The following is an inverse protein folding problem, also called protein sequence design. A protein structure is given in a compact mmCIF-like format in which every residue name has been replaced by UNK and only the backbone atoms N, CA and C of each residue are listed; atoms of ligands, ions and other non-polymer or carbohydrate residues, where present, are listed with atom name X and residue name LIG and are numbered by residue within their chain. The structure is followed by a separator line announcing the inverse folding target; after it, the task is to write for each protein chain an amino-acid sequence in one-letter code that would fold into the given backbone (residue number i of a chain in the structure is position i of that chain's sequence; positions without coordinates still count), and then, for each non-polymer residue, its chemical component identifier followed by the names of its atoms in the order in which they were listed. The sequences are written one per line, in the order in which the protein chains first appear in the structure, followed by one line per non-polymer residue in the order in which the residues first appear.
data_IF_333933672670
#
_entry.id   IF_333933672670
#
_cell.length_a   1.000
_cell.length_b   1.000
_cell.length_c   1.000
_cell.angle_alpha   90.00
_cell.angle_beta   90.00
_cell.angle_gamma   90.00
#
_symmetry.space_group_name_H-M   'P 1'
#
loop_
_entity.id
_entity.type
_entity.pdbx_description
1 polymer ?
#
# COMPACT_ATOMS: atom_id res chain seq x y z
N UNK A 1 41.22 -1.55 15.36
CA UNK A 1 39.99 -2.36 15.58
C UNK A 1 39.86 -0.97 16.53
N UNK A 2 38.85 -0.03 16.04
CA UNK A 2 38.05 1.25 16.98
C UNK A 2 37.16 0.70 16.13
N UNK A 3 36.10 -0.16 17.11
CA UNK A 3 34.70 0.03 16.28
C UNK A 3 33.61 1.24 16.50
N UNK A 4 33.20 1.61 14.90
CA UNK A 4 32.28 2.68 15.26
C UNK A 4 31.35 2.14 16.14
N UNK A 5 31.06 3.14 17.53
CA UNK A 5 29.35 3.08 17.99
C UNK A 5 28.50 3.17 17.19
N UNK A 6 28.21 1.86 17.28
CA UNK A 6 26.49 2.07 16.69
C UNK A 6 25.94 2.84 17.54
N UNK A 7 26.45 3.06 18.48
CA UNK A 7 25.37 3.30 19.79
C UNK A 7 25.64 4.73 20.25
N UNK A 8 25.16 5.63 19.19
CA UNK A 8 24.68 6.92 19.51
C UNK A 8 23.68 7.37 19.77
N UNK A 9 23.53 8.22 20.93
CA UNK A 9 21.96 8.83 21.07
C UNK A 9 20.94 9.57 20.25
N UNK A 10 20.14 9.01 19.63
CA UNK A 10 19.26 9.69 18.79
C UNK A 10 19.25 11.10 18.74
N UNK A 11 19.21 11.71 17.61
CA UNK A 11 19.40 13.02 16.98
C UNK A 11 17.68 13.22 16.83
N UNK A 12 16.89 14.21 17.75
CA UNK A 12 15.37 14.76 17.46
C UNK A 12 15.25 15.47 16.46
N UNK A 13 16.05 15.98 15.54
CA UNK A 13 16.07 16.37 13.99
C UNK A 13 15.95 15.30 13.27
N UNK A 14 16.94 14.79 13.60
CA UNK A 14 16.75 13.30 12.30
C UNK A 14 15.90 12.55 12.51
N UNK A 15 15.52 12.37 13.97
CA UNK A 15 14.27 11.28 14.22
C UNK A 15 13.30 12.06 13.34
N UNK A 16 12.72 12.90 14.02
CA UNK A 16 11.95 13.80 12.85
C UNK A 16 11.72 13.69 11.52
N UNK A 17 13.11 14.10 10.92
CA UNK A 17 12.96 13.94 9.19
C UNK A 17 12.66 12.81 9.11
N UNK A 18 13.18 11.52 9.78
CA UNK A 18 12.56 10.27 9.38
C UNK A 18 11.57 10.08 9.73
N UNK A 19 10.83 10.22 10.91
CA UNK A 19 8.66 10.19 10.53
C UNK A 19 7.86 11.06 9.71
N UNK A 20 8.55 12.21 8.97
CA UNK A 20 8.26 12.90 8.42
C UNK A 20 8.00 11.88 7.10
N UNK A 21 8.86 11.32 6.54
CA UNK A 21 9.17 10.32 5.39
C UNK A 21 7.87 9.47 5.63
N UNK A 22 8.09 8.98 6.32
CA UNK A 22 6.32 7.98 6.69
C UNK A 22 4.90 8.65 6.41
N UNK A 23 5.13 9.94 7.35
CA UNK A 23 4.40 11.00 7.17
C UNK A 23 3.92 11.40 5.51
N UNK A 24 4.85 11.41 4.86
CA UNK A 24 4.74 11.83 3.42
C UNK A 24 4.06 10.50 2.61
N UNK A 25 4.68 9.35 2.81
CA UNK A 25 4.76 8.28 1.78
C UNK A 25 3.28 7.85 2.06
N UNK A 26 2.64 7.89 3.41
CA UNK A 26 1.37 7.14 3.65
C UNK A 26 0.23 8.20 3.44
N UNK A 27 0.01 9.33 2.62
CA UNK A 27 -0.78 10.04 1.66
C UNK A 27 -1.09 8.71 0.28
N UNK A 28 0.24 8.65 -0.06
CA UNK A 28 0.02 7.55 -1.03
C UNK A 28 -0.49 6.57 -0.84
N UNK A 29 -0.15 6.00 0.21
CA UNK A 29 -0.40 4.28 0.42
C UNK A 29 -2.41 4.56 1.31
N UNK A 30 -2.50 5.90 1.40
CA UNK A 30 -3.90 5.58 2.11
C UNK A 30 -4.84 6.75 0.92
N UNK A 31 -4.80 7.79 0.17
CA UNK A 31 -5.34 8.15 -0.73
C UNK A 31 -5.64 7.88 -2.12
N UNK A 32 -4.13 7.30 -2.11
CA UNK A 32 -4.25 6.54 -3.73
C UNK A 32 -4.43 5.53 -3.72
N UNK A 33 -3.73 4.26 -3.24
CA UNK A 33 -3.65 2.95 -3.21
C UNK A 33 -5.19 2.05 -2.63
N UNK A 34 -5.43 2.87 -1.50
CA UNK A 34 -6.68 2.19 -0.86
C UNK A 34 -8.18 3.04 -1.09
N UNK A 35 -8.24 4.32 -0.94
CA UNK A 35 -9.11 5.39 -1.29
C UNK A 35 -9.89 5.39 -2.26
N UNK A 36 -9.34 5.85 -3.09
CA UNK A 36 -9.55 6.47 -4.08
C UNK A 36 -9.21 5.63 -5.44
N UNK A 37 -7.58 5.32 -5.81
CA UNK A 37 -7.72 5.28 -7.16
C UNK A 37 -8.02 3.67 -7.03
N UNK A 38 -8.46 2.59 -6.62
CA UNK A 38 -9.31 1.42 -7.17
C UNK A 38 -10.99 1.62 -7.50
N UNK A 39 -11.25 2.53 -6.91
CA UNK A 39 -12.65 3.05 -7.24
C UNK A 39 -12.35 3.64 -8.69
N UNK A 40 -11.59 4.55 -8.91
CA UNK A 40 -11.28 5.17 -10.01
C UNK A 40 -11.08 4.57 -11.44
N UNK A 41 -9.60 3.34 -10.92
CA UNK A 41 -9.73 2.78 -11.97
C UNK A 41 -11.02 1.74 -12.58
N UNK A 42 -11.21 1.12 -11.32
CA UNK A 42 -12.85 0.23 -11.48
C UNK A 42 -13.86 0.64 -12.74
N UNK A 43 -14.29 2.30 -12.26
CA UNK A 43 -14.58 2.69 -13.09
C UNK A 43 -14.26 3.39 -14.58
N UNK A 44 -13.04 3.52 -14.67
CA UNK A 44 -12.54 3.53 -16.31
C UNK A 44 -12.43 2.73 -16.84
N UNK A 45 -11.77 1.43 -16.37
CA UNK A 45 -12.04 0.03 -16.77
C UNK A 45 -13.38 -0.30 -17.43
N UNK A 46 -14.25 0.07 -16.32
CA UNK A 46 -15.67 -0.73 -16.94
C UNK A 46 -16.12 0.51 -18.16
N UNK A 47 -16.05 1.94 -18.01
CA UNK A 47 -16.12 2.63 -18.97
C UNK A 47 -15.25 2.53 -20.65
N UNK A 48 -14.44 1.76 -20.22
CA UNK A 48 -13.23 1.71 -21.60
C UNK A 48 -14.09 0.37 -22.10
N UNK A 49 -13.73 -0.72 -21.49
CA UNK A 49 -14.27 -2.34 -21.58
C UNK A 49 -15.61 -2.79 -21.30
N UNK A 50 -16.26 -2.08 -20.85
CA UNK A 50 -17.41 -3.16 -19.84
C UNK A 50 -17.16 -3.39 -18.86
N UNK A 51 -17.64 -4.79 -18.16
CA UNK A 51 -17.91 -5.43 -17.31
C UNK A 51 -16.73 -6.22 -17.23
N UNK A 52 -16.19 -7.14 -18.56
CA UNK A 52 -14.80 -7.92 -18.66
C UNK A 52 -13.95 -6.90 -19.87
N UNK A 53 -12.64 -7.42 -19.69
CA UNK A 53 -11.77 -7.27 -20.96
C UNK A 53 -11.13 -8.43 -21.03
N UNK A 54 -11.23 -8.69 -22.51
CA UNK A 54 -9.82 -10.08 -22.86
C UNK A 54 -8.42 -9.41 -22.86
N UNK A 55 -7.64 -9.66 -21.49
CA UNK A 55 -6.25 -9.60 -21.29
C UNK A 55 -5.49 -10.66 -21.31
N UNK A 56 -4.69 -10.96 -21.97
CA UNK A 56 -3.73 -12.02 -22.33
C UNK A 56 -4.48 -13.37 -22.63
N UNK A 57 -5.70 -13.37 -23.28
CA UNK A 57 -6.59 -14.40 -23.71
C UNK A 57 -7.08 -15.15 -22.46
N UNK A 58 -7.51 -14.13 -21.91
CA UNK A 58 -8.59 -14.44 -20.75
C UNK A 58 -9.61 -13.19 -20.27
N UNK A 59 -10.47 -13.00 -20.24
CA UNK A 59 -11.72 -12.72 -19.46
C UNK A 59 -11.64 -12.01 -18.27
N UNK A 60 -10.98 -10.91 -17.81
CA UNK A 60 -10.96 -10.04 -16.62
C UNK A 60 -11.63 -9.24 -16.21
N UNK A 61 -12.15 -8.73 -15.53
CA UNK A 61 -12.69 -7.86 -14.42
C UNK A 61 -11.79 -7.00 -13.68
N UNK A 62 -12.08 -5.58 -13.50
CA UNK A 62 -10.95 -5.04 -12.65
C UNK A 62 -10.09 -5.06 -11.88
N UNK A 63 -11.04 -5.63 -10.95
CA UNK A 63 -10.75 -5.99 -9.71
C UNK A 63 -9.56 -7.16 -9.77
N UNK A 64 -10.01 -8.08 -11.12
CA UNK A 64 -8.43 -9.29 -11.29
C UNK A 64 -7.05 -8.68 -11.48
N UNK A 65 -7.81 -7.31 -13.14
CA UNK A 65 -6.60 -7.01 -13.27
C UNK A 65 -6.02 -6.11 -12.06
N UNK A 66 -6.40 -5.12 -11.49
CA UNK A 66 -5.62 -4.38 -10.17
C UNK A 66 -4.94 -5.79 -9.63
N UNK A 67 -5.47 -6.86 -9.20
CA UNK A 67 -4.81 -8.04 -8.23
C UNK A 67 -3.46 -8.13 -9.30
N UNK A 68 -3.45 -8.56 -10.24
CA UNK A 68 -2.43 -8.53 -11.43
C UNK A 68 -1.45 -7.48 -10.83
N UNK A 69 -1.96 -6.28 -11.33
CA UNK A 69 -1.03 -5.17 -11.58
C UNK A 69 -0.06 -5.10 -9.88
N UNK A 70 -0.76 -5.15 -8.79
CA UNK A 70 -0.57 -5.46 -7.41
C UNK A 70 0.61 -6.83 -7.18
N UNK A 71 0.24 -7.73 -8.20
CA UNK A 71 0.81 -8.73 -7.50
C UNK A 71 2.35 -8.56 -8.65
N UNK A 72 2.59 -8.38 -9.82
CA UNK A 72 3.46 -7.81 -10.87
C UNK A 72 4.42 -6.85 -10.21
N UNK A 73 3.56 -5.83 -9.60
CA UNK A 73 4.58 -4.94 -8.63
C UNK A 73 5.71 -5.60 -7.33
N UNK A 74 4.67 -6.34 -6.49
CA UNK A 74 5.39 -7.38 -5.52
C UNK A 74 6.31 -7.74 -6.07
N UNK A 75 6.17 -8.69 -7.16
CA UNK A 75 6.89 -9.26 -7.90
C UNK A 75 8.54 -9.20 -8.38
N UNK A 76 8.36 -7.84 -9.12
CA UNK A 76 9.52 -7.22 -9.54
C UNK A 76 10.48 -6.56 -8.43
N UNK A 77 9.53 -5.88 -7.37
CA UNK A 77 9.93 -5.55 -5.66
C UNK A 77 10.92 -6.67 -5.08
N UNK A 78 10.27 -8.06 -4.95
CA UNK A 78 10.72 -9.17 -4.79
C UNK A 78 12.00 -9.70 -5.22
N UNK A 79 12.04 -9.50 -6.65
CA UNK A 79 13.31 -9.84 -7.18
C UNK A 79 14.06 -8.53 -7.02
N UNK A 80 13.72 -7.12 -7.24
CA UNK A 80 14.84 -6.35 -7.24
C UNK A 80 15.14 -6.09 -5.25
N UNK A 81 14.77 -6.25 -4.69
CA UNK A 81 14.74 -6.17 -3.23
C UNK A 81 16.58 -6.98 -2.38
N UNK A 82 16.62 -8.31 -2.79
CA UNK A 82 17.67 -8.76 -2.27
C UNK A 82 18.59 -7.93 -2.62
N UNK A 83 18.98 -7.53 -4.29
CA UNK A 83 20.07 -6.69 -4.43
C UNK A 83 20.09 -5.05 -4.11
N UNK A 84 19.00 -4.58 -3.98
CA UNK A 84 18.99 -3.77 -3.62
C UNK A 84 19.72 -3.27 -2.15
N UNK A 85 19.00 -4.12 -1.09
CA UNK A 85 19.45 -4.61 0.23
C UNK A 85 21.00 -4.40 0.22
N UNK A 86 21.27 -5.68 -0.36
CA UNK A 86 23.16 -5.68 -0.69
C UNK A 86 23.56 -4.21 -0.58
N UNK A 87 23.53 -3.41 -1.70
CA UNK A 87 23.76 -2.25 -2.11
C UNK A 87 23.22 -1.00 -0.51
N UNK A 88 22.78 -1.05 -0.05
CA UNK A 88 21.94 -0.59 1.29
C UNK A 88 22.96 -0.85 2.09
N UNK A 89 23.09 -2.26 2.47
CA UNK A 89 24.14 -2.67 3.43
C UNK A 89 25.66 -2.47 3.52
N UNK A 90 25.82 -2.63 2.27
CA UNK A 90 27.79 -1.97 2.44
C UNK A 90 28.27 -0.87 1.31
N UNK A 91 26.98 0.00 1.05
CA UNK A 91 27.39 1.39 0.41
C UNK A 91 26.71 2.49 1.16
N UNK A 92 27.41 3.53 1.38
CA UNK A 92 27.21 5.14 1.80
C UNK A 92 26.40 5.67 0.66
N UNK A 93 24.80 5.33 0.14
CA UNK A 93 24.37 5.83 -0.82
C UNK A 93 22.92 5.62 -0.52
N UNK A 94 22.10 5.48 0.76
CA UNK A 94 20.71 5.34 1.10
C UNK A 94 20.09 6.46 0.91
N UNK A 95 20.70 7.69 1.07
CA UNK A 95 19.77 8.85 0.66
C UNK A 95 19.76 9.03 -0.64
N UNK A 96 20.68 8.85 -1.32
CA UNK A 96 20.94 9.03 -3.35
C UNK A 96 19.73 7.65 -3.26
N UNK A 97 20.08 6.74 -3.38
CA UNK A 97 18.56 5.85 -3.52
C UNK A 97 17.20 5.89 -3.22
N UNK A 98 16.88 6.62 -1.66
CA UNK A 98 15.94 7.36 -1.10
C UNK A 98 15.42 8.33 -1.97
N UNK A 99 16.25 8.86 -2.72
CA UNK A 99 15.49 10.32 -2.87
C UNK A 99 15.40 9.98 -4.70
N UNK A 100 15.98 9.25 -5.25
CA UNK A 100 15.73 8.63 -6.63
C UNK A 100 14.26 7.96 -6.45
N UNK A 101 14.06 6.84 -5.73
CA UNK A 101 13.13 6.29 -5.67
C UNK A 101 12.15 6.73 -5.02
N UNK A 102 12.23 7.60 -4.44
CA UNK A 102 11.26 8.82 -3.70
C UNK A 102 10.64 9.26 -5.27
N UNK A 103 11.78 10.25 -6.04
CA UNK A 103 11.46 11.01 -6.98
C UNK A 103 10.45 10.09 -8.39
N UNK A 104 11.01 8.83 -8.30
CA UNK A 104 10.21 7.91 -9.56
C UNK A 104 8.75 7.43 -8.71
N UNK A 105 8.71 7.14 -7.57
CA UNK A 105 7.37 6.91 -6.72
C UNK A 105 6.05 8.18 -6.78
N UNK A 106 6.89 9.24 -5.78
CA UNK A 106 5.48 10.28 -6.02
C UNK A 106 5.63 10.88 -7.23
N UNK A 107 7.09 11.35 -8.26
CA UNK A 107 6.70 11.66 -9.63
C UNK A 107 5.56 10.98 -10.25
N UNK A 108 5.40 9.22 -10.34
CA UNK A 108 4.76 8.47 -10.88
C UNK A 108 3.06 9.38 -10.13
N UNK A 109 3.06 8.97 -9.06
CA UNK A 109 2.02 9.41 -8.25
C UNK A 109 1.55 10.51 -8.81
N UNK A 110 2.12 11.98 -8.97
CA UNK A 110 1.56 13.12 -9.68
C UNK A 110 0.60 12.62 -11.09
N UNK A 111 1.93 12.28 -12.00
CA UNK A 111 2.05 11.94 -13.54
C UNK A 111 0.31 11.15 -13.37
N UNK A 112 -0.37 9.99 -12.16
CA UNK A 112 -1.78 9.80 -12.36
C UNK A 112 -2.60 10.87 -12.60
N UNK A 113 -2.57 12.07 -12.46
CA UNK A 113 -3.38 13.31 -12.60
C UNK A 113 -3.39 13.38 -13.82
N UNK A 114 -2.74 13.20 -14.98
CA UNK A 114 -2.66 13.25 -16.51
C UNK A 114 -3.00 12.44 -17.35
N UNK A 115 -4.34 11.42 -16.52
CA UNK A 115 -4.91 10.35 -17.19
C UNK A 115 -6.05 11.04 -18.07
N UNK A 116 -6.37 12.29 -17.82
CA UNK A 116 -7.76 12.62 -18.43
C UNK A 116 -7.64 13.51 -19.88
N UNK A 117 -5.94 13.43 -19.96
CA UNK A 117 -5.45 14.05 -21.20
C UNK A 117 -5.09 13.21 -22.44
N UNK A 118 -5.07 11.87 -21.91
CA UNK A 118 -5.76 10.59 -22.62
C UNK A 118 -7.05 10.43 -23.52
N UNK A 119 -6.97 9.46 -24.53
CA UNK A 119 -8.53 9.03 -24.61
C UNK A 119 -8.85 8.29 -23.90
N UNK A 120 -10.24 7.75 -23.47
CA UNK A 120 -11.20 6.40 -22.51
C UNK A 120 -9.95 5.37 -22.43
N UNK A 121 -9.76 4.83 -23.62
CA UNK A 121 -9.46 3.52 -24.08
C UNK A 121 -7.84 3.61 -23.22
N UNK A 122 -6.98 4.46 -23.06
CA UNK A 122 -5.80 4.69 -22.89
C UNK A 122 -5.53 4.92 -21.45
N UNK A 123 -6.47 5.62 -20.50
CA UNK A 123 -6.98 5.98 -19.28
C UNK A 123 -6.84 5.06 -18.10
N UNK A 124 -7.35 3.74 -18.02
CA UNK A 124 -7.29 3.14 -17.19
C UNK A 124 -5.59 2.18 -17.66
N UNK A 125 -4.97 1.82 -18.75
CA UNK A 125 -3.62 1.50 -19.21
C UNK A 125 -2.55 2.56 -18.22
N UNK A 126 -2.68 4.20 -18.15
CA UNK A 126 -2.07 4.93 -17.88
C UNK A 126 -1.83 4.81 -16.45
N UNK A 127 -3.19 4.86 -15.44
CA UNK A 127 -3.15 4.53 -13.98
C UNK A 127 -2.90 3.50 -13.82
N UNK A 128 -2.57 2.59 -14.58
CA UNK A 128 -1.38 1.34 -14.40
C UNK A 128 -0.44 0.99 -14.12
N UNK A 129 -0.17 1.94 -15.56
CA UNK A 129 1.71 1.66 -15.68
C UNK A 129 2.40 3.05 -14.10
N UNK A 130 1.48 4.15 -14.01
CA UNK A 130 1.75 4.94 -13.36
C UNK A 130 1.88 4.37 -12.18
N UNK A 131 0.66 3.84 -11.64
CA UNK A 131 0.54 3.08 -9.98
C UNK A 131 1.54 1.98 -10.52
N UNK A 132 1.54 1.37 -11.24
CA UNK A 132 3.18 0.59 -10.88
C UNK A 132 4.44 0.76 -10.62
N UNK A 133 4.78 2.22 -11.18
CA UNK A 133 6.13 2.81 -11.09
C UNK A 133 5.79 3.30 -9.37
N UNK A 134 4.48 3.36 -9.51
CA UNK A 134 4.56 4.68 -7.99
C UNK A 134 4.70 3.47 -6.67
N UNK A 135 4.38 2.32 -6.96
CA UNK A 135 4.64 1.11 -6.06
C UNK A 135 5.66 0.46 -6.05
N UNK A 136 6.62 0.71 -7.32
CA UNK A 136 8.12 -0.04 -7.49
C UNK A 136 8.96 1.58 -6.76
N UNK A 137 8.30 2.86 -7.03
CA UNK A 137 9.46 3.78 -6.26
C UNK A 137 8.73 3.36 -4.39
N UNK A 138 7.66 3.42 -4.20
CA UNK A 138 7.36 3.40 -3.00
C UNK A 138 8.12 1.78 -2.06
N UNK A 139 8.01 1.05 -2.49
CA UNK A 139 8.53 -0.44 -2.00
C UNK A 139 10.20 -0.42 -2.03
N UNK A 140 10.31 -0.24 -3.18
CA UNK A 140 11.98 0.31 -3.03
C UNK A 140 12.69 1.18 -2.72
N UNK A 141 11.76 2.41 -2.12
CA UNK A 141 12.44 2.89 -1.14
C UNK A 141 12.45 3.10 0.21
N UNK A 142 11.13 2.19 0.33
CA UNK A 142 11.09 1.71 1.64
C UNK A 142 11.98 0.65 2.16
N UNK A 143 12.90 -0.02 1.00
CA UNK A 143 14.22 -0.99 1.52
C UNK A 143 14.97 -0.16 2.20
N UNK A 144 15.79 0.94 1.42
CA UNK A 144 16.75 2.02 1.44
C UNK A 144 16.17 2.63 3.74
N UNK A 145 14.97 3.31 2.99
CA UNK A 145 14.45 3.78 4.43
C UNK A 145 14.57 3.34 5.69
N UNK A 146 14.09 1.70 5.60
CA UNK A 146 14.24 0.98 6.90
C UNK A 146 15.64 0.40 7.25
N UNK A 147 16.72 0.55 6.23
CA UNK A 147 17.95 0.63 6.29
C UNK A 147 18.65 2.21 7.14
N UNK A 148 18.23 3.16 7.22
CA UNK A 148 18.61 4.04 7.69
C UNK A 148 17.89 3.74 9.54
N UNK A 149 17.29 3.12 9.74
CA UNK A 149 16.56 3.19 11.40
C UNK A 149 17.78 2.26 12.51
N UNK A 150 18.56 1.66 12.14
CA UNK A 150 19.66 1.03 12.52
C UNK A 150 21.15 2.12 13.18
N UNK A 151 20.55 3.29 12.38
CA UNK A 151 21.74 4.86 12.37
C UNK A 151 20.85 5.88 13.05
N UNK A 152 19.78 5.54 13.52
CA UNK A 152 19.25 6.95 14.02
C UNK A 152 19.09 7.11 15.77
N UNK A 153 19.56 5.70 16.00
CA UNK A 153 19.76 5.60 18.09
C UNK A 153 20.09 4.08 18.26
N UNK A 154 19.97 4.24 19.55
CA UNK A 154 20.33 3.49 20.19
C UNK A 154 19.34 1.89 19.93
N UNK A 155 20.00 0.49 20.50
CA UNK A 155 19.10 -0.45 19.91
C UNK A 155 17.89 -0.20 20.92
N UNK A 156 17.60 0.13 22.07
CA UNK A 156 16.58 0.20 22.92
C UNK A 156 15.63 1.03 22.46
N UNK A 157 16.19 2.35 21.39
CA UNK A 157 15.40 3.07 20.92
C UNK A 157 14.70 3.24 20.00
N UNK A 158 15.82 1.67 18.91
CA UNK A 158 14.86 1.36 17.46
C UNK A 158 13.22 1.16 16.98
N UNK A 159 12.66 0.70 18.91
CA UNK A 159 11.72 0.20 18.37
C UNK A 159 10.50 1.37 18.84
N UNK A 160 10.95 2.53 19.59
CA UNK A 160 10.17 3.68 19.86
C UNK A 160 10.44 4.54 18.62
N UNK A 161 11.47 4.86 18.04
CA UNK A 161 11.66 5.29 17.03
C UNK A 161 10.51 4.56 15.56
N UNK A 162 10.49 3.39 15.70
CA UNK A 162 10.11 2.84 13.90
C UNK A 162 7.99 3.00 14.48
N UNK A 163 8.14 3.08 15.77
CA UNK A 163 6.66 2.99 16.26
C UNK A 163 6.31 4.43 16.20
N UNK A 164 7.30 5.38 16.53
CA UNK A 164 6.78 6.75 16.09
C UNK A 164 6.90 7.42 15.02
N UNK A 165 7.94 6.91 13.83
CA UNK A 165 7.70 6.95 12.38
C UNK A 165 6.15 6.24 11.83
N UNK A 166 5.67 4.99 12.51
CA UNK A 166 4.76 4.73 11.60
C UNK A 166 3.03 5.45 12.07
N UNK A 167 3.38 5.78 13.28
CA UNK A 167 2.19 7.15 13.88
C UNK A 167 2.03 8.02 13.06
N UNK A 168 3.29 9.13 12.88
CA UNK A 168 3.38 9.65 11.59
C UNK A 168 2.52 9.27 10.77
N UNK A 169 3.14 8.10 10.10
CA UNK A 169 2.40 7.93 8.97
C UNK A 169 1.12 7.83 8.57
N UNK A 170 0.52 7.06 9.81
CA UNK A 170 -1.02 7.23 10.16
C UNK A 170 -1.79 8.15 10.55
N UNK A 171 -0.84 9.42 10.69
CA UNK A 171 -1.44 10.51 10.83
C UNK A 171 -1.68 11.79 9.68
N UNK A 172 -0.16 11.96 9.33
CA UNK A 172 -0.04 12.15 7.59
C UNK A 172 -0.87 11.87 6.49
N UNK A 173 -0.71 10.17 6.55
CA UNK A 173 -1.96 9.76 5.58
C UNK A 173 -3.49 10.24 6.10
N UNK A 174 -3.88 9.87 7.27
CA UNK A 174 -5.28 10.64 7.81
C UNK A 174 -5.34 11.71 7.53
N UNK A 175 -4.72 13.08 7.60
CA UNK A 175 -4.67 14.10 7.69
C UNK A 175 -5.30 14.34 5.99
N UNK A 176 -4.33 14.09 5.02
CA UNK A 176 -4.37 14.10 3.94
C UNK A 176 -5.65 13.82 3.00
N UNK A 177 -5.87 12.25 3.71
CA UNK A 177 -7.22 11.78 3.37
C UNK A 177 -8.78 12.50 3.82
N UNK A 178 -8.30 13.00 5.28
CA UNK A 178 -9.62 14.02 5.70
C UNK A 178 -9.83 15.21 4.59
N UNK A 179 -8.73 15.55 4.32
CA UNK A 179 -8.99 17.20 3.35
C UNK A 179 -9.54 16.30 2.02
N UNK A 180 -9.03 15.30 1.37
CA UNK A 180 -9.48 14.66 0.18
C UNK A 180 -10.93 14.13 0.44
N UNK A 181 -11.44 13.41 1.62
CA UNK A 181 -12.64 13.36 1.89
C UNK A 181 -13.57 14.32 1.92
N UNK A 182 -12.92 16.14 2.62
CA UNK A 182 -14.00 17.10 2.62
C UNK A 182 -14.12 17.33 1.16
N UNK A 183 -13.15 17.25 0.59
CA UNK A 183 -13.41 17.73 -0.85
C UNK A 183 -13.98 17.38 -2.07
N UNK A 184 -14.14 15.77 -1.84
CA UNK A 184 -15.07 14.79 -2.38
C UNK A 184 -16.85 15.16 -1.87
N UNK A 185 -16.62 14.91 -0.64
CA UNK A 185 -18.00 15.58 -0.47
C UNK A 185 -18.54 16.51 -0.57
N UNK A 186 -17.93 17.69 -0.18
CA UNK A 186 -18.38 19.36 -0.42
C UNK A 186 -18.44 19.60 -2.21
N UNK A 187 -17.32 19.25 -2.89
CA UNK A 187 -17.16 19.65 -4.18
C UNK A 187 -17.98 19.33 -4.83
N UNK A 188 -19.08 19.59 -5.32
CA UNK A 188 -19.69 18.86 -6.25
C UNK A 188 -20.05 20.46 -7.29
N UNK A 189 -20.75 20.01 -8.41
CA UNK A 189 -20.84 20.65 -9.61
C UNK A 189 -22.38 20.87 -10.00
N UNK A 190 -23.02 21.65 -10.33
CA UNK A 190 -24.49 22.00 -10.58
C UNK A 190 -25.50 20.99 -10.34
N UNK A 191 -24.98 20.02 -10.85
CA UNK A 191 -25.68 18.42 -11.00
C UNK A 191 -25.75 17.75 -9.95
N UNK A 192 -24.53 18.00 -9.02
CA UNK A 192 -24.29 17.42 -7.81
C UNK A 192 -23.63 16.32 -7.81
N UNK A 193 -22.66 16.33 -9.15
CA UNK A 193 -21.73 15.09 -9.17
C UNK A 193 -19.87 16.31 -8.80
N UNK A 194 -19.22 15.39 -8.86
CA UNK A 194 -17.78 15.97 -8.62
C UNK A 194 -17.28 16.06 -9.62
N UNK A 195 -16.52 17.51 -9.91
CA UNK A 195 -15.99 18.44 -11.34
C UNK A 195 -15.04 17.32 -11.56
N UNK A 196 -14.91 17.14 -13.13
CA UNK A 196 -13.86 16.20 -13.33
C UNK A 196 -12.63 16.17 -13.16
N UNK A 197 -11.87 17.17 -12.28
CA UNK A 197 -10.22 17.83 -12.24
C UNK A 197 -10.47 17.11 -10.80
N UNK A 198 -11.23 16.73 -9.63
CA UNK A 198 -11.51 16.59 -8.56
C UNK A 198 -10.52 15.41 -8.14
N UNK A 199 -10.72 14.54 -9.08
CA UNK A 199 -10.07 12.93 -8.83
C UNK A 199 -8.67 13.01 -9.19
N UNK A 200 -8.44 13.54 -10.47
CA UNK A 200 -7.06 14.37 -10.84
C UNK A 200 -6.03 14.76 -9.78
N UNK A 201 -6.78 15.68 -8.91
CA UNK A 201 -6.01 16.95 -8.03
C UNK A 201 -5.74 15.86 -6.88
N UNK A 202 -6.62 15.25 -6.46
CA UNK A 202 -6.55 14.09 -5.20
C UNK A 202 -5.15 13.59 -5.52
N UNK A 203 -4.57 12.50 -6.87
CA UNK A 203 -3.74 11.99 -6.74
C UNK A 203 -2.46 13.23 -6.94
N UNK A 204 -2.36 13.99 -7.80
CA UNK A 204 -1.57 15.47 -7.77
C UNK A 204 -1.22 15.58 -6.69
N UNK A 205 -2.08 15.85 -5.33
CA UNK A 205 -1.79 16.22 -4.10
C UNK A 205 -1.08 14.95 -3.40
N UNK A 206 -1.61 14.44 -3.25
CA UNK A 206 -1.10 13.08 -2.62
C UNK A 206 0.54 12.88 -2.90
N UNK A 207 0.49 12.79 -4.37
CA UNK A 207 2.25 12.57 -4.66
C UNK A 207 3.19 13.96 -4.62
N UNK A 208 2.28 15.22 -4.23
CA UNK A 208 2.70 16.44 -4.33
C UNK A 208 3.47 16.53 -2.50
N UNK A 209 2.66 15.80 -1.75
CA UNK A 209 2.56 15.26 -0.46
C UNK A 209 3.88 15.07 0.30
N UNK A 210 3.81 13.23 -0.45
CA UNK A 210 4.98 12.51 -0.18
C UNK A 210 6.06 13.23 -0.89
N UNK A 211 6.67 13.63 -1.56
CA UNK A 211 7.54 14.59 -2.44
C UNK A 211 7.96 15.30 -1.50
N UNK A 212 7.29 16.44 -1.30
CA UNK A 212 6.98 18.01 0.04
C UNK A 212 7.58 17.67 1.31
N UNK A 213 7.41 16.41 1.93
CA UNK A 213 7.69 15.63 3.32
C UNK A 213 8.97 15.09 3.53
N UNK A 214 8.88 14.42 2.05
CA UNK A 214 10.30 13.29 1.87
C UNK A 214 11.49 14.46 1.79
N UNK A 215 11.46 16.05 1.20
CA UNK A 215 12.58 17.00 1.14
C UNK A 215 12.80 17.14 2.96
N UNK A 216 11.96 16.99 4.26
CA UNK A 216 12.46 17.54 5.02
C UNK A 216 13.12 16.09 5.57
N UNK A 217 12.95 15.03 5.05
CA UNK A 217 14.10 13.50 5.48
C UNK A 217 15.37 13.85 4.37
N UNK A 218 15.11 14.55 3.65
CA UNK A 218 16.64 14.64 2.48
C UNK A 218 17.28 15.68 3.06
N UNK A 219 16.82 16.69 4.09
CA UNK A 219 17.39 17.78 4.87
C UNK A 219 17.69 17.38 5.76
N UNK A 220 17.02 16.48 6.50
CA UNK A 220 17.31 16.84 8.21
C UNK A 220 17.94 14.79 8.85
N UNK A 221 18.06 14.21 7.42
CA UNK A 221 18.57 12.50 7.89
C UNK A 221 20.40 12.64 7.15
N UNK A 222 21.07 12.65 7.86
CA UNK A 222 22.46 12.64 7.41
C UNK A 222 22.50 10.93 6.70
N UNK A 223 23.27 10.90 5.54
CA UNK A 223 23.94 9.92 5.35
C UNK A 223 25.07 9.14 6.33
N UNK A 224 24.31 7.74 6.33
CA UNK A 224 24.92 7.07 7.37
C UNK A 224 26.43 6.79 7.22
N UNK A 225 27.57 7.06 7.99
CA UNK A 225 28.81 6.36 7.31
C UNK A 225 29.03 4.85 7.31
N UNK A 226 29.52 4.43 6.36
CA UNK A 226 29.20 2.42 6.70
C UNK A 226 31.01 2.34 6.61
N UNK A 227 31.65 1.20 7.68
CA UNK A 227 32.76 1.30 7.65
C UNK A 227 33.38 0.45 6.77
N UNK A 228 34.57 0.29 6.24
CA UNK A 228 35.00 -0.89 4.93
C UNK A 228 33.81 -0.20 3.55
N UNK A 229 33.68 0.70 2.89
CA UNK A 229 32.99 0.49 1.82
C UNK A 229 33.93 -0.11 1.00
N UNK A 230 32.57 -1.03 0.22
CA UNK A 230 33.33 -1.39 -0.94
C UNK A 230 33.33 -0.47 -2.10
N UNK A 231 34.13 -0.95 -3.41
CA UNK A 231 34.63 -0.63 -4.39
C UNK A 231 33.05 -0.78 -5.11
N UNK A 232 33.22 0.52 -6.28
CA UNK A 232 31.99 0.62 -7.18
C UNK A 232 31.86 -0.44 -8.03
N UNK A 233 31.45 -1.47 -7.44
CA UNK A 233 30.79 -2.62 -8.38
C UNK A 233 29.72 -2.15 -9.45
N UNK A 234 29.96 -2.99 -10.86
CA UNK A 234 28.07 -1.92 -11.56
C UNK A 234 27.26 -3.27 -11.06
N UNK A 235 25.96 -2.98 -11.79
CA UNK A 235 24.73 -3.86 -11.44
C UNK A 235 25.15 -5.09 -11.87
N UNK A 236 25.31 -5.23 -12.32
CA UNK A 236 25.84 -7.00 -12.85
C UNK A 236 26.56 -7.56 -11.37
N UNK A 237 27.71 -7.55 -11.34
CA UNK A 237 28.45 -7.41 -9.99
C UNK A 237 27.85 -7.59 -8.67
N UNK A 238 27.41 -6.43 -8.37
CA UNK A 238 26.78 -6.43 -7.21
C UNK A 238 25.22 -6.99 -7.22
N UNK A 239 24.80 -7.58 -8.34
CA UNK A 239 23.34 -8.74 -8.17
C UNK A 239 24.46 -9.96 -7.80
N UNK A 240 24.91 -10.49 -8.74
CA UNK A 240 26.03 -11.71 -8.65
C UNK A 240 26.87 -12.12 -7.04
N UNK A 241 27.09 -10.89 -6.41
CA UNK A 241 27.30 -10.89 -5.17
C UNK A 241 26.68 -10.93 -4.08
N UNK A 242 25.18 -10.19 -4.22
CA UNK A 242 24.05 -10.21 -3.50
C UNK A 242 23.21 -11.97 -3.59
N UNK A 243 23.23 -12.59 -4.56
CA UNK A 243 22.97 -13.83 -4.70
C UNK A 243 23.74 -14.70 -4.36
N UNK A 244 25.31 -14.37 -4.82
CA UNK A 244 26.27 -15.26 -3.54
C UNK A 244 25.77 -15.85 -2.48
N UNK A 245 26.39 -14.11 -1.68
CA UNK A 245 25.78 -14.43 -0.20
C UNK A 245 24.39 -14.51 0.40
N UNK A 246 23.11 -14.43 -0.52
CA UNK A 246 22.10 -15.08 0.06
C UNK A 246 22.45 -16.33 -0.63
N UNK A 247 22.93 -16.76 -1.08
CA UNK A 247 23.33 -18.70 -1.38
C UNK A 247 24.31 -19.24 -0.30
N UNK A 248 25.17 -18.70 0.16
CA UNK A 248 25.63 -18.47 1.66
C UNK A 248 25.40 -18.44 3.05
N UNK A 249 24.22 -17.73 2.81
CA UNK A 249 23.72 -17.65 4.07
C UNK A 249 22.17 -18.05 4.49
N UNK A 250 21.73 -18.56 2.97
CA UNK A 250 21.14 -20.22 3.15
C UNK A 250 21.51 -21.44 3.66
N UNK A 251 22.50 -21.73 2.98
CA UNK A 251 23.52 -22.64 3.06
C UNK A 251 23.71 -23.20 5.28
N UNK A 252 23.91 -21.51 5.15
CA UNK A 252 24.26 -21.72 6.93
C UNK A 252 22.81 -22.04 7.96
N UNK A 253 21.59 -22.15 7.04
CA UNK A 253 20.56 -21.95 7.91
C UNK A 253 20.57 -23.06 9.20
N UNK A 254 20.92 -24.22 9.09
CA UNK A 254 21.35 -25.19 10.24
C UNK A 254 22.06 -24.40 11.49
N UNK A 255 22.78 -23.07 11.14
CA UNK A 255 23.65 -22.88 12.22
C UNK A 255 22.56 -21.70 12.95
N UNK A 256 21.63 -21.69 12.07
CA UNK A 256 20.65 -20.18 12.29
C UNK A 256 19.33 -20.40 12.77
N UNK A 257 18.79 -21.55 12.95
CA UNK A 257 17.81 -22.46 12.78
C UNK A 257 16.65 -21.78 13.49
N UNK A 258 16.48 -20.48 14.60
CA UNK A 258 15.71 -19.74 15.42
C UNK A 258 15.24 -18.69 14.05
N UNK A 259 16.52 -18.13 13.66
CA UNK A 259 16.49 -16.80 13.16
C UNK A 259 15.34 -17.13 11.45
N UNK A 260 16.04 -18.19 10.64
CA UNK A 260 15.38 -18.85 9.44
C UNK A 260 13.72 -19.25 9.39
N UNK A 261 13.43 -19.59 10.58
CA UNK A 261 11.66 -19.76 11.16
C UNK A 261 11.07 -18.67 11.24
N UNK A 262 11.95 -17.76 11.98
CA UNK A 262 11.44 -16.27 12.49
C UNK A 262 11.28 -15.70 11.05
N UNK A 263 12.18 -15.55 10.12
CA UNK A 263 12.10 -15.04 8.83
C UNK A 263 11.13 -15.35 7.81
N UNK A 264 10.70 -17.23 7.51
CA UNK A 264 10.14 -17.59 7.47
C UNK A 264 8.05 -17.02 7.75
N UNK A 265 8.25 -17.00 8.99
CA UNK A 265 7.18 -16.73 9.53
C UNK A 265 6.78 -15.33 9.55
N UNK A 266 7.73 -14.26 9.58
CA UNK A 266 7.73 -12.89 8.95
C UNK A 266 6.90 -13.28 7.77
N UNK A 267 8.12 -13.85 6.57
CA UNK A 267 7.66 -13.90 5.28
C UNK A 267 5.59 -13.84 5.05
N UNK A 268 5.30 -14.81 5.64
CA UNK A 268 3.98 -15.49 5.82
C UNK A 268 3.04 -14.30 5.89
N UNK A 269 3.56 -13.86 7.66
CA UNK A 269 2.35 -12.81 7.85
C UNK A 269 2.50 -11.39 7.22
N UNK A 270 3.67 -10.84 6.80
CA UNK A 270 3.48 -9.48 6.04
C UNK A 270 3.15 -9.48 4.83
N UNK A 271 3.70 -11.00 4.15
CA UNK A 271 2.39 -10.86 3.18
C UNK A 271 0.91 -11.38 2.97
N UNK A 272 0.44 -11.41 4.03
CA UNK A 272 -0.41 -11.84 4.70
C UNK A 272 -1.72 -10.01 4.65
N UNK A 273 -0.73 -9.27 5.57
CA UNK A 273 -0.84 -8.15 6.10
C UNK A 273 -0.95 -7.51 4.74
N UNK A 274 0.26 -7.22 3.72
CA UNK A 274 0.30 -6.31 2.36
C UNK A 274 -1.09 -6.61 1.30
N UNK A 275 -0.95 -7.89 1.46
CA UNK A 275 -2.47 -8.65 0.87
C UNK A 275 -3.84 -7.78 1.11
N UNK A 276 -4.16 -8.14 2.43
CA UNK A 276 -5.08 -7.49 2.60
C UNK A 276 -5.19 -6.00 2.37
N UNK A 277 -4.32 -5.49 2.78
CA UNK A 277 -4.40 -3.87 2.66
C UNK A 277 -4.32 -3.69 1.20
N UNK A 278 -3.84 -4.17 -0.28
CA UNK A 278 -3.99 -3.66 -1.37
C UNK A 278 -4.99 -3.98 -1.54
N UNK A 279 -5.67 -5.00 -1.43
CA UNK A 279 -6.67 -5.70 -2.14
C UNK A 279 -8.40 -4.82 -0.68
N UNK A 280 -8.44 -4.04 0.15
CA UNK A 280 -9.35 -3.81 0.87
C UNK A 280 -9.92 -2.47 0.68
N UNK A 281 -9.22 -1.92 -0.52
CA UNK A 281 -10.13 -0.71 -1.32
C UNK A 281 -11.33 -1.37 -2.23
N UNK A 282 -10.81 -2.04 -3.10
CA UNK A 282 -11.49 -2.41 -3.70
C UNK A 282 -12.40 -3.47 -3.48
N UNK A 283 -11.98 -4.64 -2.50
CA UNK A 283 -12.97 -5.23 -2.34
C UNK A 283 -14.22 -4.73 -1.38
N UNK A 284 -13.67 -3.45 -0.62
CA UNK A 284 -14.81 -2.74 -0.17
C UNK A 284 -16.30 -2.10 -1.31
N UNK A 285 -15.94 -1.66 -2.33
CA UNK A 285 -16.21 -0.99 -3.42
C UNK A 285 -17.35 -2.88 -4.16
N UNK A 286 -16.39 -3.35 -4.56
CA UNK A 286 -16.99 -4.30 -5.76
C UNK A 286 -17.77 -5.91 -4.78
N UNK A 287 -17.23 -5.76 -3.79
CA UNK A 287 -17.99 -6.94 -2.88
C UNK A 287 -18.80 -6.57 -1.55
N UNK A 288 -18.28 -5.77 -0.52
CA UNK A 288 -19.64 -5.06 -0.41
C UNK A 288 -20.17 -3.58 -0.32
N UNK A 289 -19.78 -3.55 -1.19
CA UNK A 289 -20.98 -2.54 -2.18
C UNK A 289 -21.10 -1.12 -1.12
N UNK A 290 -19.90 -0.93 -0.91
CA UNK A 290 -19.53 0.60 -0.11
C UNK A 290 -19.48 2.16 -1.20
N UNK A 291 -20.47 2.76 -0.75
CA UNK A 291 -20.13 3.70 -1.46
C UNK A 291 -18.58 4.77 -1.21
N UNK A 292 -18.06 5.38 -2.53
CA UNK A 292 -16.73 5.56 -2.42
C UNK A 292 -17.10 6.30 -1.21
N UNK A 293 -17.09 7.19 -0.65
CA UNK A 293 -17.54 8.48 0.51
C UNK A 293 -17.45 7.41 1.75
N UNK A 294 -18.22 6.24 1.90
CA UNK A 294 -18.20 5.43 3.00
C UNK A 294 -16.83 4.51 2.99
N UNK A 295 -16.36 4.06 1.88
CA UNK A 295 -14.94 3.47 2.10
C UNK A 295 -13.75 4.46 2.53
N UNK A 296 -13.64 6.05 2.03
CA UNK A 296 -12.64 6.61 2.18
C UNK A 296 -12.76 7.03 3.82
N UNK A 297 -14.09 7.16 4.75
CA UNK A 297 -14.47 7.67 5.76
C UNK A 297 -14.09 6.68 6.75
N UNK A 298 -14.38 5.30 6.49
CA UNK A 298 -13.95 3.73 7.10
C UNK A 298 -12.44 4.20 7.17
N UNK A 299 -11.77 4.32 6.10
CA UNK A 299 -10.21 4.03 6.06
C UNK A 299 -9.63 5.61 7.10
N UNK A 300 -10.80 6.57 6.60
CA UNK A 300 -10.00 7.65 7.41
C UNK A 300 -9.97 6.98 8.88
N UNK A 301 -11.32 6.48 9.83
CA UNK A 301 -10.81 6.00 10.45
C UNK A 301 -10.00 5.25 11.23
N UNK A 302 -9.91 4.24 10.47
CA UNK A 302 -8.70 3.67 10.48
C UNK A 302 -7.69 4.08 11.47
N UNK A 303 -7.19 5.08 10.11
CA UNK A 303 -5.80 6.16 10.30
C UNK A 303 -5.58 6.51 12.04
N UNK A 304 -6.57 7.61 12.26
CA UNK A 304 -7.10 8.22 13.43
C UNK A 304 -6.88 7.30 15.12
N UNK A 305 -7.32 5.84 14.54
CA UNK A 305 -7.48 4.58 15.55
C UNK A 305 -6.29 4.16 15.66
N UNK A 306 -5.53 3.83 14.47
CA UNK A 306 -4.39 3.24 14.44
C UNK A 306 -2.93 3.99 14.93
N UNK A 307 -3.05 5.50 14.52
CA UNK A 307 -1.93 5.61 15.43
C UNK A 307 -1.93 6.32 16.93
N UNK A 308 -2.58 6.43 17.88
CA UNK A 308 -2.58 5.90 18.96
C UNK A 308 -2.08 4.74 19.64
N UNK A 309 -2.91 3.20 18.76
CA UNK A 309 -2.95 2.18 18.94
C UNK A 309 -1.06 2.02 18.54
N UNK A 310 -0.59 2.25 17.41
CA UNK A 310 0.91 2.46 17.48
C UNK A 310 1.99 2.28 18.48
N UNK A 311 1.41 3.71 19.22
CA UNK A 311 2.20 4.41 19.95
C UNK A 311 2.25 3.52 21.56
N UNK A 312 0.66 3.00 21.22
CA UNK A 312 0.07 2.29 22.88
C UNK A 312 1.26 0.82 22.53
N UNK A 313 1.15 0.21 21.45
CA UNK A 313 1.92 -0.75 21.18
C UNK A 313 3.72 -1.04 21.56
N UNK A 314 4.26 0.95 21.63
CA UNK A 314 5.42 0.66 22.17
C UNK A 314 5.24 0.27 23.50
N UNK A 315 4.02 0.75 24.22
CA UNK A 315 4.04 0.49 25.95
C UNK A 315 4.13 -0.79 26.36
N UNK A 316 3.49 -1.73 25.34
CA UNK A 316 2.95 -2.93 25.13
C UNK A 316 4.38 -4.08 24.97
N UNK A 317 4.63 -3.80 24.27
CA UNK A 317 6.52 -4.05 23.97
C UNK A 317 6.71 -4.23 24.74
N UNK A 318 7.16 -2.76 25.42
CA UNK A 318 8.32 -2.37 26.75
C UNK A 318 7.51 -3.45 28.35
N UNK A 319 6.38 -3.50 28.25
CA UNK A 319 5.85 -4.12 29.40
C UNK A 319 5.83 -6.09 29.49
N UNK A 320 5.93 -6.56 28.03
CA UNK A 320 6.03 -7.94 27.81
C UNK A 320 7.46 -7.98 27.42
N UNK A 321 6.71 -7.64 26.37
CA UNK A 321 8.50 -8.64 25.21
C UNK A 321 7.69 -8.25 23.16
N UNK A 322 8.54 -7.63 22.82
CA UNK A 322 8.15 -7.80 21.31
C UNK A 322 7.53 -8.98 20.64
N UNK A 323 8.48 -9.97 21.32
CA UNK A 323 7.55 -11.08 20.68
C UNK A 323 6.62 -11.76 20.70
N UNK A 324 6.06 -11.57 22.31
CA UNK A 324 4.21 -11.62 22.63
C UNK A 324 3.55 -10.73 22.09
N UNK A 325 3.89 -8.93 21.86
CA UNK A 325 2.91 -7.72 21.49
C UNK A 325 3.22 -8.53 19.83
N UNK A 326 3.59 -8.93 19.06
CA UNK A 326 3.45 -9.40 18.02
C UNK A 326 2.54 -10.78 18.13
N UNK A 327 2.72 -11.64 18.57
CA UNK A 327 2.01 -12.74 18.66
C UNK A 327 0.63 -12.53 19.19
N UNK A 328 0.15 -11.42 19.61
CA UNK A 328 -1.23 -10.58 20.38
C UNK A 328 -1.97 -10.81 18.67
N UNK A 329 -0.89 -9.35 18.52
CA UNK A 329 -1.15 -8.97 17.30
C UNK A 329 -1.61 -9.64 16.23
N UNK A 330 -1.17 -10.48 15.98
CA UNK A 330 -1.22 -11.66 14.57
C UNK A 330 -2.31 -12.78 14.99
N UNK A 331 -2.88 -13.34 16.43
CA UNK A 331 -4.19 -14.01 16.79
C UNK A 331 -4.86 -13.16 16.45
N UNK A 332 -5.28 -11.36 16.71
CA UNK A 332 -6.06 -10.99 16.40
C UNK A 332 -6.75 -10.20 15.42
N UNK A 333 -5.70 -10.11 14.57
CA UNK A 333 -5.72 -10.78 12.67
C UNK A 333 -6.14 -11.54 12.09
N UNK A 334 -5.93 -12.67 12.51
CA UNK A 334 -6.82 -14.52 12.40
C UNK A 334 -7.79 -14.26 12.27
N UNK A 335 -8.22 -13.94 13.87
CA UNK A 335 -9.25 -13.83 14.49
C UNK A 335 -10.45 -12.64 13.25
N UNK A 336 -9.46 -11.04 13.00
CA UNK A 336 -10.51 -10.54 12.12
C UNK A 336 -10.91 -10.89 10.54
N UNK A 337 -9.97 -11.26 10.22
CA UNK A 337 -9.82 -11.61 8.70
C UNK A 337 -10.80 -12.92 8.56
N UNK A 338 -10.53 -13.65 9.66
CA UNK A 338 -11.50 -15.46 9.76
C UNK A 338 -13.26 -14.55 9.80
N UNK A 339 -13.53 -13.80 10.64
CA UNK A 339 -14.73 -12.70 10.07
C UNK A 339 -15.24 -12.13 9.78
N UNK A 340 -14.16 -11.66 9.09
CA UNK A 340 -14.22 -10.90 7.39
C UNK A 340 -14.94 -11.66 6.61
N UNK A 341 -14.46 -12.70 6.62
CA UNK A 341 -14.81 -13.96 5.30
C UNK A 341 -16.03 -14.35 5.76
N UNK A 342 -16.76 -14.10 6.66
CA UNK A 342 -18.31 -14.33 7.82
C UNK A 342 -19.05 -13.70 7.22
N UNK A 343 -18.76 -12.22 6.85
CA UNK A 343 -19.53 -11.26 6.32
C UNK A 343 -19.79 -11.27 4.71
N UNK A 344 -19.20 -11.76 3.99
CA UNK A 344 -18.96 -11.99 1.86
C UNK A 344 -19.86 -12.26 2.02
N UNK A 345 -20.84 -11.66 1.05
CA UNK A 345 -22.19 -12.26 0.25
C UNK A 345 -21.77 -13.24 -0.31
N UNK A 346 -22.39 -14.75 0.12
CA UNK A 346 -22.14 -15.78 -0.77
C UNK A 346 -22.60 -15.59 -2.35
N UNK A 347 -22.08 -15.94 -3.56
CA UNK A 347 -22.73 -16.00 -4.12
C UNK A 347 -23.77 -16.48 -4.79
N UNK A 348 -25.03 -15.45 -5.65
CA UNK A 348 -25.81 -16.70 -5.79
C UNK A 348 -26.03 -17.77 -6.48
N UNK A 349 -26.06 -18.58 -6.43
CA UNK A 349 -25.84 -19.71 -7.33
C UNK A 349 -27.10 -20.10 -8.45
N UNK A 350 -28.03 -19.99 -7.51
CA UNK A 350 -29.35 -20.62 -8.31
C UNK A 350 -29.97 -19.45 -8.62
N UNK A 351 -30.74 -19.29 -9.88
CA UNK A 351 -31.15 -18.39 -10.48
C UNK A 351 -32.51 -17.88 -9.61
N UNK A 352 -33.07 -18.77 -9.11
CA UNK A 352 -33.95 -17.88 -7.50
C UNK A 352 -33.42 -17.34 -6.85
N UNK A 353 -32.30 -17.31 -6.37
CA UNK A 353 -31.44 -16.30 -5.88
C UNK A 353 -31.25 -14.89 -6.17
N UNK A 354 -31.40 -14.61 -7.18
CA UNK A 354 -31.20 -13.12 -7.63
C UNK A 354 -32.57 -12.50 -7.41
N UNK A 355 -32.62 -11.20 -7.28
CA UNK A 355 -33.66 -10.44 -7.08
C UNK A 355 -34.51 -9.97 -8.49
N UNK A 356 -33.54 -10.34 -9.04
CA UNK A 356 -34.29 -9.96 -10.90
C UNK A 356 -34.03 -11.13 -11.59
N UNK A 357 -34.84 -12.24 -11.93
CA UNK A 357 -34.87 -12.93 -12.70
C UNK A 357 -35.30 -12.89 -14.21
N UNK A 358 -34.73 -13.43 -15.18
CA UNK A 358 -35.19 -13.15 -16.67
C UNK A 358 -35.07 -14.90 -16.62
N UNK A 359 -36.67 -14.88 -17.17
CA UNK A 359 -36.60 -16.22 -17.33
C UNK A 359 -37.47 -16.53 -19.27
N UNK A 360 -36.73 -16.95 -20.21
CA UNK A 360 -37.09 -17.33 -21.11
C UNK A 360 -38.45 -17.47 -21.40
N UNK A 361 -39.47 -17.36 -22.64
CA UNK A 361 -40.54 -18.34 -22.34
C UNK A 361 -40.58 -18.39 -23.56
N UNK A 362 -40.89 -19.52 -24.06
CA UNK A 362 -40.72 -20.31 -25.55
C UNK A 362 -42.12 -20.31 -26.30
N UNK A 363 -42.90 -19.99 -25.12
CA UNK A 363 -44.47 -20.27 -25.92
C UNK A 363 -44.91 -18.49 -26.08
N UNK A 364 -44.07 -17.32 -25.56
CA UNK A 364 -44.58 -15.96 -26.02
C UNK A 364 -43.22 -15.14 -26.55
N UNK A 365 -42.16 -15.69 -26.79
CA UNK A 365 -41.05 -15.27 -26.99
C UNK A 365 -41.07 -14.18 -26.69
N UNK A 366 -40.99 -13.86 -25.21
CA UNK A 366 -40.76 -12.91 -24.52
C UNK A 366 -39.90 -13.48 -22.83
N UNK A 367 -39.18 -12.43 -22.78
CA UNK A 367 -38.64 -12.56 -21.10
C UNK A 367 -39.44 -12.42 -20.17
N UNK A 368 -39.99 -13.03 -19.21
CA UNK A 368 -40.95 -13.14 -18.08
C UNK A 368 -40.25 -12.32 -17.30
N UNK A 369 -40.15 -11.39 -16.24
CA UNK A 369 -39.41 -10.72 -15.60
C UNK A 369 -39.85 -11.14 -13.92
N UNK A 370 -38.91 -11.77 -13.12
CA UNK A 370 -40.10 -12.03 -11.91
C UNK A 370 -38.76 -11.60 -10.92
N UNK A 371 -39.72 -9.95 -9.74
CA UNK A 371 -38.66 -9.37 -8.98
C UNK A 371 -38.76 -10.00 -7.26
N UNK A 372 -38.12 -10.43 -6.79
CA UNK A 372 -37.90 -11.04 -5.78
C UNK A 372 -38.54 -9.64 -4.53
N UNK A 373 -38.99 -10.05 -3.62
CA UNK A 373 -39.48 -9.76 -2.74
C UNK A 373 -38.70 -8.31 -1.90
N UNK A 374 -37.47 -9.39 -1.79
CA UNK A 374 -36.32 -8.09 -1.15
C UNK A 374 -35.96 -6.70 -2.10
N UNK A 375 -36.36 -6.77 -3.65
CA UNK A 375 -35.56 -6.03 -4.57
C UNK A 375 -37.09 -4.81 -4.26
N UNK A 376 -37.81 -4.66 -3.41
CA UNK A 376 -38.88 -3.88 -2.77
C UNK A 376 -38.42 -3.00 -1.41
N UNK A 377 -37.34 -3.73 -0.94
CA UNK A 377 -36.92 -3.30 0.40
C UNK A 377 -36.02 -2.55 0.49
N UNK A 378 -35.59 -2.40 -0.66
CA UNK A 378 -34.64 -0.91 -1.14
C UNK A 378 -35.27 0.44 -1.09
N UNK A 379 -35.95 0.55 -0.16
CA UNK A 379 -36.27 2.33 -0.29
C UNK A 379 -34.61 3.14 -0.07
N UNK A 380 -34.72 4.01 -0.91
CA UNK A 380 -33.73 4.86 -1.60
C UNK A 380 -34.50 5.84 -1.09
N UNK A 381 -33.79 6.50 0.31
CA UNK A 381 -33.84 7.99 1.26
C UNK A 381 -33.18 8.48 -0.07
N UNK A 382 -33.71 9.66 -0.80
CA UNK A 382 -33.56 11.09 -1.77
C UNK A 382 -32.67 11.60 -0.78
#
# INVERSE_FOLDING_TARGET
MQGATLDRQSNPESVRGYAFYDWGKSAFETSVTTAVLPAWFAYLFLKANGLEAEILGRDMTSDAVWSVAVAIGALLVAIASPSLGVIADRRAIKMWWLRILTYLGAGSTIALAFAPLFDISLQWVWIFVMFLLANIGLNGAGVFYNALLPHMGTDDEMDAISNKAFAYGYFGGGVLLLIHLLMITFIVDGAGSNPSWLIPFVMASSGAWWLGFAMLTFKYVPEPEIENEMESLGINQSAKLAFSELKKTFSEWRKFKTLFIYMFAYFLFIDGINSVTALAGIYGISVLGLTTTALIATILVIQFVAAPCAIGFTKLAEATSTKSALTISLIGWVVVVTAALSFAPLELSQHSEYDFQYDWNEDTSEYDITVGETAFALKLSV
#
